data_IF_216565056586
#
_entry.id   IF_216565056586
#
_cell.length_a   1.000
_cell.length_b   1.000
_cell.length_c   1.000
_cell.angle_alpha   90.00
_cell.angle_beta   90.00
_cell.angle_gamma   90.00
#
_symmetry.space_group_name_H-M   'P 1'
#
loop_
_entity.id
_entity.type
_entity.pdbx_description
1 polymer ?
#
# COMPACT_ATOMS: atom_id res chain seq x y z
N UNK A 1 -21.78 -12.75 31.28
CA UNK A 1 -20.30 -11.63 31.02
C UNK A 1 -19.61 -12.36 30.15
N UNK A 2 -19.30 -13.66 29.80
CA UNK A 2 -18.56 -14.57 28.77
C UNK A 2 -18.64 -14.29 27.43
N UNK A 3 -19.91 -13.84 27.13
CA UNK A 3 -20.21 -13.34 25.57
C UNK A 3 -19.79 -12.14 25.18
N UNK A 4 -19.75 -10.96 25.99
CA UNK A 4 -19.49 -9.92 25.76
C UNK A 4 -17.92 -9.30 25.69
N UNK A 5 -17.36 -10.17 26.09
CA UNK A 5 -15.99 -10.31 26.57
C UNK A 5 -15.29 -10.70 25.19
N UNK A 6 -15.83 -11.59 24.51
CA UNK A 6 -15.23 -12.68 23.60
C UNK A 6 -15.91 -11.39 22.29
N UNK A 7 -17.02 -10.86 22.39
CA UNK A 7 -17.70 -9.85 21.01
C UNK A 7 -16.70 -8.45 21.15
N UNK A 8 -16.06 -8.50 21.84
CA UNK A 8 -14.85 -6.86 22.51
C UNK A 8 -13.68 -7.28 21.91
N UNK A 9 -13.34 -8.59 22.06
CA UNK A 9 -12.43 -8.95 21.28
C UNK A 9 -12.11 -9.33 20.14
N UNK A 10 -12.95 -9.84 19.84
CA UNK A 10 -13.35 -9.96 18.17
C UNK A 10 -13.43 -8.57 17.20
N UNK A 11 -14.29 -7.85 17.91
CA UNK A 11 -14.41 -6.16 17.26
C UNK A 11 -13.01 -5.64 16.97
N UNK A 12 -12.25 -5.62 18.09
CA UNK A 12 -10.87 -5.26 18.21
C UNK A 12 -9.82 -6.12 17.11
N UNK A 13 -9.97 -7.41 16.96
CA UNK A 13 -8.90 -8.52 16.15
C UNK A 13 -9.61 -7.81 14.52
N UNK A 14 -11.04 -7.86 14.15
CA UNK A 14 -11.36 -7.51 13.10
C UNK A 14 -10.88 -5.49 12.38
N UNK A 15 -11.07 -4.73 13.62
CA UNK A 15 -10.76 -3.74 13.63
C UNK A 15 -9.33 -3.44 12.68
N UNK A 16 -8.12 -4.15 13.67
CA UNK A 16 -6.82 -4.57 13.08
C UNK A 16 -6.62 -5.25 11.95
N UNK A 17 -7.12 -6.36 12.07
CA UNK A 17 -7.12 -6.65 10.40
C UNK A 17 -7.27 -5.64 8.97
N UNK A 18 -8.45 -5.14 9.40
CA UNK A 18 -9.04 -3.73 8.23
C UNK A 18 -7.74 -2.69 8.27
N UNK A 19 -7.59 -2.28 9.10
CA UNK A 19 -6.18 -1.50 9.31
C UNK A 19 -5.10 -1.62 8.38
N UNK A 20 -4.22 -3.05 8.04
CA UNK A 20 -3.27 -3.29 7.57
C UNK A 20 -4.01 -4.10 5.99
N UNK A 21 -4.50 -4.28 6.19
CA UNK A 21 -5.86 -4.26 4.47
C UNK A 21 -6.04 -2.89 4.28
N UNK A 22 -6.35 -2.13 4.61
CA UNK A 22 -6.41 -0.90 3.86
C UNK A 22 -5.52 0.17 3.84
N UNK A 23 -4.48 -0.25 4.57
CA UNK A 23 -2.88 0.08 3.81
C UNK A 23 -2.36 -0.40 2.73
N UNK A 24 -2.52 -1.82 2.65
CA UNK A 24 -2.09 -2.95 1.82
C UNK A 24 -3.00 -2.14 0.22
N UNK A 25 -4.45 -1.78 0.79
CA UNK A 25 -4.98 -2.04 -0.84
C UNK A 25 -4.50 -0.41 -1.38
N UNK A 26 -4.42 0.67 -0.67
CA UNK A 26 -4.41 1.82 -0.70
C UNK A 26 -2.80 1.53 -1.68
N UNK A 27 -1.56 1.11 -1.36
CA UNK A 27 -0.81 1.21 -1.94
C UNK A 27 -0.64 0.29 -3.25
N UNK A 28 -1.36 -1.11 -3.02
CA UNK A 28 -1.58 -1.55 -4.25
C UNK A 28 -2.36 -0.39 -5.55
N UNK A 29 -3.08 -0.09 -5.17
CA UNK A 29 -4.23 0.83 -6.25
C UNK A 29 -3.36 1.78 -6.52
N UNK A 30 -2.41 2.90 -5.81
CA UNK A 30 -1.51 3.69 -6.10
C UNK A 30 -0.49 3.20 -7.40
N UNK A 31 0.08 1.79 -6.92
CA UNK A 31 1.13 0.74 -7.65
C UNK A 31 0.43 0.79 -8.85
N UNK A 32 -0.79 0.42 -9.27
CA UNK A 32 -1.57 -0.33 -10.19
C UNK A 32 -1.58 0.97 -11.08
N UNK A 33 -2.01 2.55 -10.52
CA UNK A 33 -2.89 3.37 -11.32
C UNK A 33 -1.58 4.31 -11.98
N UNK A 34 -0.40 4.04 -11.12
CA UNK A 34 1.01 4.68 -11.98
C UNK A 34 0.66 4.72 -13.50
N UNK A 35 0.88 3.64 -14.41
CA UNK A 35 0.72 3.65 -15.57
C UNK A 35 -0.41 4.03 -16.89
N UNK A 36 -0.32 4.62 -17.51
CA UNK A 36 -1.27 5.03 -18.42
C UNK A 36 -0.97 4.26 -19.93
N UNK A 37 -1.46 3.47 -20.36
CA UNK A 37 -1.54 1.86 -21.42
C UNK A 37 -2.65 2.58 -22.74
N UNK A 38 -2.17 2.83 -23.65
CA UNK A 38 -2.58 3.75 -24.82
C UNK A 38 -2.74 2.80 -26.08
N UNK A 39 -3.74 2.90 -27.05
CA UNK A 39 -3.88 1.71 -27.73
C UNK A 39 -4.01 0.04 -27.63
N UNK A 40 -4.54 -0.07 -26.28
CA UNK A 40 -4.45 -1.53 -25.71
C UNK A 40 -5.73 -2.18 -26.61
N UNK A 41 -5.54 -3.45 -27.11
CA UNK A 41 -6.57 -4.41 -27.92
C UNK A 41 -7.60 -4.38 -26.89
N UNK A 42 -8.90 -3.82 -27.21
CA UNK A 42 -10.27 -4.16 -26.92
C UNK A 42 -10.20 -5.48 -25.96
N UNK A 43 -9.91 -6.38 -26.26
CA UNK A 43 -10.09 -7.85 -25.54
C UNK A 43 -8.90 -7.84 -24.23
N UNK A 44 -8.12 -7.10 -23.99
CA UNK A 44 -7.40 -6.89 -23.10
C UNK A 44 -7.35 -5.69 -21.81
N UNK A 45 -7.54 -6.14 -21.02
CA UNK A 45 -8.05 -5.46 -19.39
C UNK A 45 -7.14 -4.86 -19.03
N UNK A 46 -6.91 -3.32 -19.24
CA UNK A 46 -5.63 -2.75 -18.72
C UNK A 46 -5.28 -3.02 -17.20
N UNK A 47 -6.56 -3.14 -16.30
CA UNK A 47 -6.75 -3.40 -14.72
C UNK A 47 -6.03 -4.80 -14.27
N UNK A 48 -6.48 -5.50 -15.39
CA UNK A 48 -6.21 -6.80 -14.91
C UNK A 48 -4.93 -7.54 -15.06
N UNK A 49 -3.77 -6.53 -16.39
CA UNK A 49 -2.73 -6.46 -16.61
C UNK A 49 -1.57 -5.82 -15.63
N UNK A 50 -2.06 -4.92 -15.13
CA UNK A 50 -0.96 -3.98 -14.16
C UNK A 50 -1.52 -4.95 -12.52
N UNK A 51 -2.65 -5.44 -12.26
CA UNK A 51 -2.72 -6.43 -11.11
C UNK A 51 -2.06 -8.03 -11.33
N UNK A 52 -1.85 -8.15 -12.20
CA UNK A 52 -1.55 -9.37 -12.60
C UNK A 52 0.21 -8.97 -12.21
N UNK A 53 0.97 -8.04 -13.18
CA UNK A 53 2.25 -7.51 -13.03
C UNK A 53 2.18 -7.25 -11.28
N UNK A 54 1.50 -6.26 -10.49
CA UNK A 54 2.03 -5.89 -9.31
C UNK A 54 2.05 -7.84 -8.42
N UNK A 55 1.03 -8.93 -8.49
CA UNK A 55 0.89 -9.63 -7.69
C UNK A 55 1.57 -10.97 -8.07
N UNK A 56 2.09 -11.23 -9.85
CA UNK A 56 2.94 -12.51 -9.85
C UNK A 56 4.15 -11.17 -10.46
N UNK A 57 4.16 -10.33 -10.68
CA UNK A 57 5.79 -10.13 -11.37
C UNK A 57 5.87 -10.28 -12.91
N UNK A 58 4.66 -10.89 -13.58
CA UNK A 58 5.01 -10.88 -14.75
C UNK A 58 3.63 -11.12 -15.27
N UNK A 59 3.43 -11.11 -16.60
CA UNK A 59 2.06 -11.34 -17.49
C UNK A 59 3.02 -11.98 -18.88
N UNK A 60 2.31 -12.87 -19.47
CA UNK A 60 2.55 -13.13 -20.89
C UNK A 60 1.27 -12.93 -21.96
N UNK A 61 1.68 -11.58 -23.09
CA UNK A 61 0.64 -11.53 -24.03
C UNK A 61 0.81 -12.24 -24.95
N UNK A 62 -0.14 -12.56 -25.62
CA UNK A 62 -0.10 -13.73 -27.23
C UNK A 62 -1.47 -13.12 -27.70
N UNK A 63 -1.47 -13.71 -28.80
CA UNK A 63 -3.04 -13.92 -29.60
C UNK A 63 -3.87 -15.55 -29.86
N UNK A 64 -5.21 -15.32 -29.46
CA UNK A 64 -5.74 -16.49 -29.73
C UNK A 64 -6.88 -16.86 -30.71
N UNK A 65 -6.52 -17.41 -31.46
CA UNK A 65 -7.41 -17.87 -32.17
C UNK A 65 -8.69 -17.01 -32.24
N UNK A 66 -9.42 -17.33 -31.44
CA UNK A 66 -10.84 -17.20 -31.36
C UNK A 66 -11.41 -15.85 -30.60
N UNK A 67 -10.38 -15.56 -29.30
CA UNK A 67 -10.61 -14.37 -28.85
C UNK A 67 -10.06 -13.13 -29.18
N UNK A 68 -8.75 -13.40 -29.87
CA UNK A 68 -7.96 -12.20 -30.22
C UNK A 68 -7.04 -12.22 -29.23
N UNK A 69 -6.02 -10.53 -28.59
CA UNK A 69 -5.20 -10.31 -28.29
C UNK A 69 -5.30 -10.43 -26.91
N UNK A 70 -4.57 -11.07 -25.89
CA UNK A 70 -4.55 -11.71 -24.24
C UNK A 70 -3.43 -11.58 -23.79
N UNK A 71 -3.74 -10.34 -22.39
CA UNK A 71 -2.68 -10.63 -21.59
C UNK A 71 -3.04 -11.44 -20.29
N UNK A 72 -2.84 -12.72 -19.83
CA UNK A 72 -2.91 -13.28 -18.89
C UNK A 72 -1.47 -13.65 -17.80
N UNK A 73 -2.21 -14.23 -16.76
CA UNK A 73 -1.20 -14.99 -15.69
C UNK A 73 -0.33 -15.86 -16.50
N UNK A 74 0.76 -16.12 -16.32
CA UNK A 74 1.61 -17.17 -16.66
C UNK A 74 2.65 -17.83 -15.68
N UNK A 75 3.17 -19.46 -15.63
CA UNK A 75 3.62 -20.07 -15.26
C UNK A 75 5.13 -20.54 -16.27
N UNK A 76 5.96 -20.46 -15.18
CA UNK A 76 6.97 -21.38 -16.00
C UNK A 76 7.22 -22.27 -16.82
N UNK A 77 7.28 -22.76 -17.80
CA UNK A 77 7.39 -24.91 -18.44
C UNK A 77 8.31 -24.43 -19.26
N UNK A 78 9.18 -25.65 -19.51
CA UNK A 78 9.88 -25.87 -20.22
C UNK A 78 11.85 -25.67 -19.43
N UNK A 79 12.90 -25.82 -19.91
CA UNK A 79 13.99 -24.89 -19.38
C UNK A 79 13.95 -23.31 -19.41
N UNK A 80 15.16 -22.73 -19.05
CA UNK A 80 14.98 -21.39 -19.18
C UNK A 80 16.57 -21.50 -20.92
N UNK A 81 16.56 -20.28 -20.96
CA UNK A 81 17.67 -19.77 -21.67
C UNK A 81 18.67 -19.25 -21.63
N UNK A 82 19.81 -18.63 -21.82
CA UNK A 82 21.21 -18.33 -21.59
C UNK A 82 21.02 -17.05 -20.55
N UNK A 83 19.85 -16.05 -20.60
CA UNK A 83 19.69 -14.79 -19.99
C UNK A 83 18.52 -15.33 -18.91
N UNK A 84 18.03 -16.69 -18.32
CA UNK A 84 16.83 -16.86 -17.50
C UNK A 84 15.85 -16.53 -18.29
N UNK A 85 15.29 -16.04 -19.31
CA UNK A 85 13.90 -16.32 -20.26
C UNK A 85 13.95 -17.70 -20.18
N UNK A 86 12.13 -17.98 -19.85
CA UNK A 86 11.99 -19.31 -19.72
C UNK A 86 11.36 -19.85 -21.23
N UNK A 87 11.31 -20.89 -21.81
CA UNK A 87 11.61 -20.80 -23.08
C UNK A 87 10.06 -21.43 -24.03
N UNK A 88 9.41 -22.30 -22.60
CA UNK A 88 7.88 -22.26 -22.80
C UNK A 88 7.03 -21.69 -21.24
N UNK A 89 5.73 -20.86 -22.03
CA UNK A 89 4.93 -20.51 -20.67
C UNK A 89 3.54 -20.85 -21.14
N UNK A 90 2.91 -21.20 -19.53
CA UNK A 90 1.73 -21.54 -19.45
C UNK A 90 0.80 -20.33 -19.20
N UNK A 91 -0.05 -19.79 -20.32
CA UNK A 91 -0.77 -18.56 -20.23
C UNK A 91 -2.19 -19.02 -19.19
N UNK A 92 -2.62 -18.54 -18.21
CA UNK A 92 -3.84 -19.75 -17.68
C UNK A 92 -5.21 -18.35 -16.86
N UNK A 93 -6.18 -18.48 -17.16
CA UNK A 93 -7.01 -17.42 -16.02
C UNK A 93 -7.45 -17.61 -14.94
N UNK A 94 -7.46 -16.50 -14.67
CA UNK A 94 -7.67 -17.11 -12.86
C UNK A 94 -9.31 -16.96 -12.45
N UNK A 95 -9.99 -16.91 -13.69
CA UNK A 95 -11.57 -16.77 -13.02
C UNK A 95 -12.13 -17.99 -14.22
N UNK A 96 -11.22 -18.55 -15.03
CA UNK A 96 -12.10 -19.78 -15.61
C UNK A 96 -10.78 -20.69 -16.32
N UNK A 97 -11.41 -21.78 -16.73
CA UNK A 97 -10.00 -23.06 -17.30
C UNK A 97 -9.75 -22.76 -18.44
N UNK A 98 -9.49 -22.22 -18.50
CA UNK A 98 -8.81 -21.43 -20.00
C UNK A 98 -7.18 -21.23 -19.39
N UNK A 99 -6.80 -22.05 -20.29
CA UNK A 99 -5.14 -22.12 -20.19
C UNK A 99 -4.28 -22.99 -21.58
N UNK A 100 -3.67 -22.40 -22.24
CA UNK A 100 -2.54 -22.51 -23.32
C UNK A 100 -0.84 -22.55 -22.79
N UNK A 101 -0.50 -23.31 -23.79
CA UNK A 101 1.08 -23.07 -24.07
C UNK A 101 1.96 -22.79 -24.83
N UNK A 102 2.35 -21.39 -24.45
CA UNK A 102 3.07 -20.75 -25.88
C UNK A 102 4.54 -20.55 -25.27
N UNK A 103 5.17 -20.32 -26.44
CA UNK A 103 6.52 -20.46 -26.75
C UNK A 103 7.25 -18.97 -27.03
N UNK A 104 8.55 -18.48 -27.55
CA UNK A 104 9.16 -17.35 -27.69
C UNK A 104 8.64 -16.64 -29.17
N UNK A 105 8.17 -17.58 -29.82
CA UNK A 105 7.75 -16.73 -31.75
C UNK A 105 6.14 -16.55 -31.31
N UNK A 106 5.42 -16.98 -30.79
CA UNK A 106 3.66 -16.90 -30.46
C UNK A 106 3.38 -15.69 -29.52
N UNK A 107 4.24 -15.63 -28.26
CA UNK A 107 4.18 -14.63 -26.79
C UNK A 107 5.36 -14.22 -26.65
N UNK A 108 4.72 -12.83 -25.71
CA UNK A 108 5.51 -11.93 -25.04
C UNK A 108 5.44 -11.68 -24.04
N UNK A 109 6.54 -12.22 -22.87
CA UNK A 109 7.03 -12.12 -21.50
C UNK A 109 6.56 -10.24 -20.90
N UNK A 110 5.54 -9.75 -20.25
CA UNK A 110 5.72 -8.69 -19.79
C UNK A 110 5.80 -8.94 -18.26
N UNK A 111 6.98 -8.01 -17.69
CA UNK A 111 8.00 -7.83 -16.49
C UNK A 111 7.13 -6.73 -15.72
N UNK A 112 6.85 -6.90 -14.53
CA UNK A 112 6.87 -5.51 -13.64
C UNK A 112 7.35 -4.71 -13.27
N UNK A 113 9.45 -5.46 -13.02
CA UNK A 113 10.30 -4.09 -13.28
C UNK A 113 11.61 -5.43 -13.90
N UNK A 114 12.55 -4.45 -13.75
CA UNK A 114 14.02 -5.36 -13.87
C UNK A 114 14.37 -6.56 -13.22
N UNK A 115 14.00 -6.47 -11.83
CA UNK A 115 14.68 -7.69 -11.40
C UNK A 115 13.46 -8.64 -11.77
N UNK A 116 12.43 -8.93 -12.43
CA UNK A 116 11.51 -9.63 -12.64
C UNK A 116 10.39 -10.31 -11.28
N UNK A 117 10.63 -9.37 -10.08
CA UNK A 117 9.63 -9.69 -9.24
C UNK A 117 8.31 -8.51 -8.62
N UNK A 118 7.56 -9.71 -8.16
CA UNK A 118 6.39 -9.32 -7.68
C UNK A 118 6.13 -7.66 -7.17
N UNK A 119 5.16 -6.63 -6.94
CA UNK A 119 5.38 -5.54 -5.33
C UNK A 119 4.84 -6.05 -4.53
N UNK A 120 3.91 -7.14 -4.81
CA UNK A 120 2.74 -7.55 -3.55
C UNK A 120 4.18 -7.98 -2.23
N UNK A 121 4.52 -8.47 -2.17
CA UNK A 121 5.47 -8.86 -0.89
C UNK A 121 6.10 -7.35 -0.48
N UNK A 122 6.75 -7.08 -1.07
CA UNK A 122 6.82 -5.26 -0.57
C UNK A 122 5.99 -4.35 -0.09
N UNK A 123 5.27 -4.52 -0.81
CA UNK A 123 3.62 -3.80 -0.53
C UNK A 123 3.15 -4.22 1.00
N UNK A 124 3.30 -5.60 0.89
CA UNK A 124 2.77 -6.08 2.07
C UNK A 124 3.46 -5.77 3.54
N UNK A 125 4.88 -5.96 3.69
CA UNK A 125 5.57 -5.33 4.27
C UNK A 125 5.63 -3.95 4.64
N UNK A 126 5.60 -3.29 4.07
CA UNK A 126 5.57 -1.63 4.20
C UNK A 126 3.74 -1.42 5.49
N UNK A 127 2.85 -2.03 4.55
CA UNK A 127 1.80 -2.13 4.81
C UNK A 127 1.35 -2.58 6.36
N UNK A 128 1.91 -4.01 6.84
CA UNK A 128 2.43 -4.19 7.98
C UNK A 128 2.98 -3.31 8.62
N UNK A 129 3.98 -2.85 8.94
CA UNK A 129 5.03 -2.19 9.35
C UNK A 129 3.66 -0.67 9.75
N UNK A 130 3.37 -0.15 8.34
CA UNK A 130 2.43 0.95 9.09
C UNK A 130 1.04 0.53 9.62
N UNK A 131 0.57 -0.29 9.57
CA UNK A 131 -0.37 -0.87 10.70
C UNK A 131 -0.02 -0.93 12.12
N UNK A 132 1.41 -1.59 12.29
CA UNK A 132 1.72 -1.40 13.54
C UNK A 132 2.13 -0.11 13.96
N UNK A 133 2.74 0.88 13.28
CA UNK A 133 2.76 2.30 14.05
C UNK A 133 1.45 2.84 14.47
N UNK A 134 0.46 2.82 13.99
CA UNK A 134 -0.77 2.86 14.27
C UNK A 134 -1.22 1.96 15.37
N UNK A 135 -1.07 0.89 15.46
CA UNK A 135 -1.75 0.24 16.60
C UNK A 135 -0.68 0.77 17.95
N UNK A 136 0.35 1.22 17.81
CA UNK A 136 1.47 1.76 18.97
C UNK A 136 0.58 3.24 19.13
N UNK A 137 0.88 3.80 18.28
CA UNK A 137 -0.14 5.45 18.44
C UNK A 137 -1.21 5.45 19.15
N UNK A 138 -1.80 4.59 18.73
CA UNK A 138 -3.42 4.24 19.31
C UNK A 138 -3.26 4.05 20.94
N UNK A 139 -2.33 2.69 21.64
CA UNK A 139 -2.09 2.52 22.76
C UNK A 139 -1.35 2.96 23.37
N UNK A 140 -0.50 4.28 22.74
CA UNK A 140 0.04 5.35 23.10
C UNK A 140 -0.62 6.44 23.80
N UNK A 141 -1.55 6.62 23.21
CA UNK A 141 -2.55 7.68 23.10
C UNK A 141 -3.67 6.84 24.24
N UNK A 142 -3.96 5.44 24.41
CA UNK A 142 -4.77 5.20 25.53
C UNK A 142 -4.39 5.16 26.64
N UNK A 143 -2.92 4.97 26.54
CA UNK A 143 -2.32 5.01 28.04
C UNK A 143 -1.80 6.33 28.57
N UNK A 144 -2.32 7.13 28.08
CA UNK A 144 -2.37 8.65 28.26
C UNK A 144 -3.86 9.04 29.39
N UNK A 145 -5.09 8.10 28.96
CA UNK A 145 -6.17 8.67 30.15
C UNK A 145 -5.50 7.77 31.14
N UNK A 146 -5.93 9.15 32.21
CA UNK A 146 -5.67 8.65 33.68
C UNK A 146 -6.59 7.39 34.19
N UNK A 147 -6.25 6.50 35.08
CA UNK A 147 -7.53 5.59 35.12
C UNK A 147 -8.52 6.04 36.69
N UNK A 148 -9.48 6.54 36.34
CA UNK A 148 -10.66 6.94 37.54
C UNK A 148 -11.01 5.23 38.36
N UNK A 149 -10.27 5.60 39.29
CA UNK A 149 -10.63 4.81 40.62
C UNK A 149 -11.85 4.78 41.27
N UNK A 150 -13.08 4.17 41.37
CA UNK A 150 -14.40 4.46 41.80
C UNK A 150 -14.60 3.22 42.49
N UNK A 151 -14.37 3.61 44.31
CA UNK A 151 -14.68 2.59 45.40
C UNK A 151 -16.07 2.74 45.55
N UNK A 152 -17.06 1.69 45.76
CA UNK A 152 -18.29 1.79 45.89
C UNK A 152 -19.26 0.04 46.44
N UNK A 153 -20.15 0.64 46.78
CA UNK A 153 -20.53 -0.75 47.20
C UNK A 153 -20.75 -1.77 46.09
N UNK A 154 -21.31 -3.15 46.71
CA UNK A 154 -21.83 -3.74 45.21
C UNK A 154 -23.13 -3.45 45.00
N UNK A 155 -24.00 -3.38 45.95
CA UNK A 155 -24.86 -3.01 45.44
C UNK A 155 -25.09 -1.34 44.45
N UNK A 156 -23.43 -0.48 44.21
CA UNK A 156 -23.80 0.91 43.96
C UNK A 156 -23.62 0.51 42.67
N UNK A 157 -22.57 -0.49 42.39
CA UNK A 157 -21.53 -0.93 41.61
C UNK A 157 -22.16 -0.60 39.94
N UNK A 158 -23.42 -1.12 40.14
CA UNK A 158 -24.10 -1.15 39.13
C UNK A 158 -24.92 0.46 38.52
N UNK A 159 -25.22 1.13 39.43
CA UNK A 159 -25.19 2.29 39.02
C UNK A 159 -24.44 3.16 38.77
N UNK A 160 -23.72 3.27 39.23
CA UNK A 160 -21.94 4.15 39.56
C UNK A 160 -21.77 3.50 37.57
N UNK A 161 -21.49 2.40 37.17
CA UNK A 161 -21.23 1.98 36.11
C UNK A 161 -22.25 2.66 34.91
N UNK A 162 -23.35 2.50 34.64
CA UNK A 162 -24.28 3.21 34.59
C UNK A 162 -24.43 4.76 33.90
N UNK A 163 -23.88 5.65 35.53
CA UNK A 163 -23.52 6.58 35.62
C UNK A 163 -22.28 7.54 34.65
N UNK A 164 -21.60 6.83 34.86
CA UNK A 164 -20.05 7.08 34.28
C UNK A 164 -20.17 6.61 32.77
N UNK A 165 -20.82 5.78 32.12
CA UNK A 165 -21.22 5.07 30.83
C UNK A 165 -21.78 6.39 29.95
N UNK A 166 -22.82 7.12 31.02
CA UNK A 166 -23.58 8.33 30.39
C UNK A 166 -22.77 9.42 30.13
N UNK A 167 -21.84 9.85 31.43
CA UNK A 167 -20.66 11.04 31.35
C UNK A 167 -19.91 10.99 30.07
N UNK A 168 -18.95 9.80 30.10
CA UNK A 168 -17.93 10.14 29.25
C UNK A 168 -17.81 7.98 28.99
N UNK A 169 -17.93 8.14 27.86
CA UNK A 169 -17.87 6.54 27.03
C UNK A 169 -16.65 6.04 27.01
N UNK A 170 -15.44 6.80 27.12
CA UNK A 170 -14.30 6.72 26.74
C UNK A 170 -13.12 6.31 27.94
N UNK A 171 -13.44 6.49 29.39
CA UNK A 171 -12.34 6.66 30.29
C UNK A 171 -12.13 5.10 30.55
N UNK A 172 -10.83 4.94 30.97
CA UNK A 172 -10.56 3.46 31.60
C UNK A 172 -11.22 4.07 33.11
N UNK A 173 -12.09 3.18 33.62
CA UNK A 173 -12.43 3.34 35.04
C UNK A 173 -12.72 1.82 35.41
N UNK A 174 -11.69 1.85 36.69
CA UNK A 174 -11.35 0.61 37.03
C UNK A 174 -12.78 0.83 38.68
N UNK A 175 -13.50 -0.31 38.63
CA UNK A 175 -14.18 -0.17 39.99
C UNK A 175 -13.69 -1.50 40.43
N UNK A 176 -13.18 -1.07 42.03
CA UNK A 176 -12.64 -1.20 43.03
C UNK A 176 -13.71 -2.12 43.74
N UNK A 177 -13.64 -3.12 44.91
CA UNK A 177 -14.63 -3.72 46.26
C UNK A 177 -14.04 -2.57 47.32
N UNK A 178 -15.00 -1.77 48.41
CA UNK A 178 -14.29 -1.47 48.88
C UNK A 178 -13.29 -1.43 50.18
N UNK A 179 -12.92 -2.97 50.17
CA UNK A 179 -12.55 -3.55 51.08
C UNK A 179 -10.92 -3.47 50.60
N UNK A 180 -10.62 -3.15 48.78
CA UNK A 180 -9.42 -2.83 48.14
C UNK A 180 -8.29 -2.21 49.07
N UNK A 181 -7.52 -2.48 49.20
CA UNK A 181 -5.84 -1.89 49.27
C UNK A 181 -5.21 -0.94 48.65
N UNK A 182 -5.49 0.17 48.71
CA UNK A 182 -5.58 1.66 47.55
C UNK A 182 -3.78 1.73 47.51
N UNK A 183 -3.26 1.03 48.59
CA UNK A 183 -1.64 0.59 48.13
C UNK A 183 -1.10 -0.13 47.22
N UNK A 184 -2.14 -1.34 47.05
CA UNK A 184 -1.78 -2.24 45.91
C UNK A 184 -2.31 -1.57 44.48
N UNK A 185 -2.91 -0.70 44.29
CA UNK A 185 -3.14 0.03 43.25
C UNK A 185 -2.54 0.84 42.42
N UNK A 186 -1.25 1.70 43.31
CA UNK A 186 -0.38 2.41 43.23
C UNK A 186 0.72 2.06 41.99
N UNK A 187 0.44 0.36 41.66
CA UNK A 187 1.09 -0.01 40.52
C UNK A 187 0.90 -0.10 39.12
N UNK A 188 -0.75 0.57 39.07
CA UNK A 188 -1.34 1.04 37.81
C UNK A 188 -0.87 2.54 37.64
N UNK A 189 -0.25 3.44 37.96
CA UNK A 189 0.46 4.32 37.30
C UNK A 189 1.38 4.19 36.23
N UNK A 190 1.01 4.24 34.71
CA UNK A 190 1.72 3.83 33.44
C UNK A 190 2.34 5.12 33.38
N UNK A 191 3.58 5.34 34.37
CA UNK A 191 4.43 6.60 33.57
C UNK A 191 4.79 6.25 31.85
N UNK A 192 3.92 6.25 31.12
CA UNK A 192 4.54 5.78 29.82
C UNK A 192 4.06 7.45 29.17
N UNK A 193 6.07 7.07 28.78
CA UNK A 193 5.90 8.58 27.77
C UNK A 193 5.04 9.14 27.28
N UNK A 194 5.00 10.10 26.71
CA UNK A 194 3.67 10.37 25.32
C UNK A 194 4.79 10.52 24.08
N UNK A 195 4.74 9.56 23.12
CA UNK A 195 5.96 9.08 22.44
C UNK A 195 4.83 9.55 20.79
N UNK A 196 4.00 8.91 20.74
CA UNK A 196 2.30 9.45 19.64
C UNK A 196 3.26 9.97 18.60
N UNK A 197 3.73 11.45 18.71
CA UNK A 197 4.60 12.44 17.54
C UNK A 197 5.63 12.00 16.85
N UNK A 198 6.71 11.47 17.51
CA UNK A 198 7.39 11.10 17.01
C UNK A 198 7.18 9.66 16.11
N UNK A 199 6.21 8.60 16.83
CA UNK A 199 5.55 7.68 16.10
C UNK A 199 5.10 7.77 14.45
N UNK A 200 4.23 8.84 14.80
CA UNK A 200 3.35 9.92 13.68
C UNK A 200 4.48 9.98 12.46
N UNK A 201 5.56 10.52 13.06
CA UNK A 201 6.59 10.99 12.16
C UNK A 201 7.28 10.05 11.28
N UNK A 202 7.88 8.27 12.48
CA UNK A 202 8.11 7.37 11.77
C UNK A 202 6.91 7.00 10.14
N UNK A 203 6.09 7.05 10.92
CA UNK A 203 5.14 6.53 10.05
C UNK A 203 5.20 7.92 9.02
N UNK A 204 4.73 8.21 8.90
CA UNK A 204 5.07 9.56 7.74
C UNK A 204 6.22 9.41 6.94
N UNK A 205 7.53 9.15 7.25
CA UNK A 205 8.73 8.11 6.88
C UNK A 205 8.40 7.00 6.11
N UNK A 206 7.98 5.98 6.88
CA UNK A 206 7.93 4.63 6.22
C UNK A 206 6.83 4.88 5.10
N UNK A 207 5.83 5.57 5.02
CA UNK A 207 4.59 5.92 3.95
C UNK A 207 5.39 6.27 2.93
N UNK A 208 6.65 7.64 2.97
CA UNK A 208 7.12 7.86 1.64
C UNK A 208 8.37 7.12 1.66
N UNK A 209 8.93 5.70 2.59
CA UNK A 209 9.58 5.05 1.91
C UNK A 209 8.90 4.08 0.93
N UNK A 210 7.77 3.79 0.98
CA UNK A 210 6.78 2.86 0.15
C UNK A 210 6.70 3.78 -0.94
N UNK A 211 6.59 4.97 -0.87
CA UNK A 211 6.21 5.45 -2.51
C UNK A 211 7.21 5.84 -3.19
N UNK A 212 8.62 6.07 -2.27
CA UNK A 212 9.70 6.23 -3.24
C UNK A 212 10.07 4.45 -3.76
N UNK A 213 9.56 3.22 -3.15
CA UNK A 213 10.04 2.15 -3.49
C UNK A 213 9.14 2.11 -5.12
N UNK A 214 7.96 2.28 -4.96
CA UNK A 214 7.08 2.66 -6.00
C UNK A 214 7.14 3.32 -7.34
N UNK A 215 8.00 4.38 -6.59
CA UNK A 215 8.28 5.37 -7.66
C UNK A 215 7.21 6.38 -7.84
N UNK A 216 6.77 6.81 -6.85
CA UNK A 216 5.41 7.84 -6.71
C UNK A 216 5.76 8.81 -6.03
N UNK A 217 5.98 10.02 -7.01
CA UNK A 217 6.56 11.04 -6.13
C UNK A 217 5.87 11.25 -4.69
N UNK A 218 6.67 12.12 -3.83
CA UNK A 218 6.47 12.07 -2.14
C UNK A 218 6.89 13.87 -2.02
N UNK A 219 6.76 14.15 -2.90
CA UNK A 219 7.32 16.02 -1.81
C UNK A 219 6.44 16.21 -1.44
N UNK A 220 6.76 16.39 -0.21
CA UNK A 220 5.70 17.22 0.88
C UNK A 220 6.03 18.69 0.46
N UNK A 221 4.92 18.93 0.52
CA UNK A 221 4.82 20.63 -0.15
C UNK A 221 4.14 21.40 1.60
N UNK A 222 4.51 20.48 2.45
CA UNK A 222 3.87 20.66 4.01
C UNK A 222 5.41 21.89 4.42
N UNK A 223 6.27 21.51 4.28
CA UNK A 223 7.75 22.83 4.46
C UNK A 223 7.91 23.94 3.43
N UNK A 224 6.73 24.55 3.98
CA UNK A 224 6.79 26.40 3.48
C UNK A 224 8.74 26.79 3.64
N UNK A 225 9.56 25.92 4.02
CA UNK A 225 10.87 26.41 4.27
C UNK A 225 11.31 26.08 2.96
N UNK A 226 12.45 26.88 2.46
CA UNK A 226 13.54 26.63 1.25
C UNK A 226 13.98 25.40 1.54
N UNK A 227 13.89 24.16 1.16
CA UNK A 227 14.18 23.26 0.18
C UNK A 227 15.57 23.54 -0.62
N UNK A 228 16.77 23.21 0.31
CA UNK A 228 17.55 23.15 -0.74
C UNK A 228 17.53 22.63 -2.00
N UNK A 229 17.52 23.11 -3.17
CA UNK A 229 17.44 21.90 -4.48
C UNK A 229 18.02 20.68 -4.37
N UNK A 230 19.60 20.54 -4.09
CA UNK A 230 20.10 19.82 -3.97
C UNK A 230 19.55 18.70 -2.76
N UNK A 231 18.64 18.99 -1.82
CA UNK A 231 17.99 18.16 -1.04
C UNK A 231 17.00 17.14 -1.70
N UNK A 232 16.19 18.26 -2.66
CA UNK A 232 15.03 17.55 -3.22
C UNK A 232 15.36 16.59 -4.49
N UNK A 233 16.44 17.16 -4.99
CA UNK A 233 17.28 16.03 -6.12
C UNK A 233 17.78 14.44 -5.42
N UNK A 234 18.32 14.66 -4.40
CA UNK A 234 18.59 13.18 -3.64
C UNK A 234 17.59 12.91 -3.42
N UNK A 235 16.57 13.14 -3.11
CA UNK A 235 15.07 12.38 -2.71
C UNK A 235 14.61 11.81 -4.15
N UNK A 236 14.42 12.42 -5.15
CA UNK A 236 14.09 12.39 -6.37
C UNK A 236 14.93 10.73 -6.93
N UNK A 237 15.91 10.86 -6.81
CA UNK A 237 16.55 9.71 -7.13
C UNK A 237 16.73 8.51 -6.99
N UNK A 238 15.89 8.46 -5.99
CA UNK A 238 15.57 6.70 -5.45
C UNK A 238 13.94 6.60 -6.31
N UNK A 239 13.06 7.42 -6.43
CA UNK A 239 11.41 7.69 -6.82
C UNK A 239 12.32 7.35 -8.50
N UNK A 240 13.06 8.25 -8.80
CA UNK A 240 13.40 8.22 -10.96
C UNK A 240 13.87 6.70 -10.72
N UNK A 241 14.74 5.89 -9.95
CA UNK A 241 15.18 4.94 -10.34
C UNK A 241 14.33 3.54 -9.99
N UNK A 242 13.21 3.68 -9.29
CA UNK A 242 11.90 2.83 -9.35
C UNK A 242 11.08 3.11 -10.71
N UNK A 243 10.97 4.07 -10.59
CA UNK A 243 10.48 4.30 -12.15
C UNK A 243 10.68 4.46 -13.15
N UNK A 244 11.91 4.33 -13.65
CA UNK A 244 12.99 3.96 -14.78
C UNK A 244 12.77 1.93 -14.69
N UNK A 245 12.67 1.60 -13.81
CA UNK A 245 13.14 0.15 -13.44
C UNK A 245 11.86 -0.57 -14.00
N UNK A 246 10.25 0.16 -13.65
CA UNK A 246 9.23 -0.52 -13.75
C UNK A 246 8.46 -0.59 -15.64
N UNK A 247 9.00 1.27 -16.29
CA UNK A 247 8.81 1.68 -16.79
C UNK A 247 8.94 0.95 -18.43
N UNK A 248 10.46 1.21 -18.19
CA UNK A 248 11.24 0.51 -18.94
C UNK A 248 10.92 -1.01 -19.21
N UNK A 249 10.56 -1.82 -18.17
CA UNK A 249 10.53 -3.10 -18.47
C UNK A 249 8.87 -3.09 -19.18
N UNK A 250 8.05 -2.66 -19.09
CA UNK A 250 7.24 -2.55 -20.04
C UNK A 250 7.40 -2.18 -21.28
N UNK A 251 7.80 -0.45 -21.66
CA UNK A 251 8.37 -0.49 -22.99
C UNK A 251 9.15 -1.35 -23.89
N UNK A 252 10.28 -2.32 -23.27
CA UNK A 252 10.90 -3.11 -23.79
C UNK A 252 10.00 -4.44 -24.32
N UNK A 253 8.75 -4.98 -23.67
CA UNK A 253 7.78 -5.89 -23.54
C UNK A 253 6.85 -5.57 -24.62
N UNK A 254 6.68 -3.94 -25.26
CA UNK A 254 5.32 -3.36 -25.77
C UNK A 254 6.43 -3.55 -27.08
N UNK A 255 7.39 -2.96 -26.95
CA UNK A 255 8.78 -3.02 -28.63
C UNK A 255 8.18 -4.27 -28.93
N UNK A 256 8.37 -5.26 -28.37
CA UNK A 256 8.61 -6.85 -29.28
C UNK A 256 6.94 -6.92 -29.59
N UNK A 257 5.93 -6.87 -28.78
CA UNK A 257 4.32 -7.10 -28.78
C UNK A 257 4.15 -6.54 -30.06
N UNK A 258 4.12 -5.31 -30.19
CA UNK A 258 4.29 -3.86 -31.11
C UNK A 258 4.61 -4.85 -32.64
N UNK A 259 5.84 -5.49 -32.72
CA UNK A 259 7.20 -5.84 -33.54
C UNK A 259 5.98 -7.11 -33.61
N UNK A 260 5.64 -8.07 -32.96
CA UNK A 260 5.01 -9.28 -33.47
C UNK A 260 3.95 -9.53 -34.09
N UNK A 261 2.69 -8.32 -33.22
CA UNK A 261 1.45 -8.76 -33.77
C UNK A 261 1.01 -7.15 -34.36
N UNK A 262 1.93 -6.38 -34.70
CA UNK A 262 1.43 -5.63 -35.52
C UNK A 262 0.53 -4.21 -35.26
N UNK A 263 1.06 -4.14 -33.77
CA UNK A 263 -0.01 -2.87 -32.84
C UNK A 263 0.81 -2.09 -32.41
N UNK A 264 0.54 -0.78 -32.06
CA UNK A 264 0.40 0.40 -31.62
C UNK A 264 0.52 0.77 -30.56
N UNK A 265 0.97 -0.30 -28.99
CA UNK A 265 0.60 -0.31 -28.16
C UNK A 265 1.89 1.06 -27.37
N UNK A 266 1.31 1.80 -26.59
CA UNK A 266 2.26 2.80 -26.03
C UNK A 266 2.12 2.42 -24.23
N UNK A 267 2.81 3.28 -23.63
CA UNK A 267 2.77 2.94 -22.07
C UNK A 267 3.54 4.07 -21.55
N UNK A 268 3.29 4.75 -20.70
CA UNK A 268 3.94 5.77 -20.30
C UNK A 268 3.53 6.04 -18.59
N UNK A 269 4.29 6.88 -17.84
CA UNK A 269 3.81 7.31 -16.45
C UNK A 269 2.77 8.15 -16.55
N UNK A 270 1.12 7.98 -15.81
CA UNK A 270 0.15 9.26 -15.46
C UNK A 270 1.03 10.55 -15.37
N UNK A 271 0.77 11.51 -16.01
CA UNK A 271 1.31 12.43 -15.51
C UNK A 271 0.73 13.19 -14.40
N UNK A 272 1.93 13.53 -13.71
CA UNK A 272 1.77 13.96 -11.75
C UNK A 272 1.18 15.26 -12.54
N UNK A 273 -0.29 16.15 -11.89
CA UNK A 273 -0.73 17.47 -11.69
C UNK A 273 0.25 18.51 -11.23
N UNK A 274 1.25 18.36 -10.72
CA UNK A 274 2.14 18.89 -10.20
C UNK A 274 2.80 20.15 -11.07
N UNK A 275 3.17 18.62 -12.79
CA UNK A 275 4.12 19.43 -13.76
C UNK A 275 3.86 20.64 -14.36
N UNK A 276 1.99 21.09 -14.52
CA UNK A 276 1.34 22.16 -15.20
C UNK A 276 1.47 23.85 -14.24
N UNK A 277 1.39 23.31 -12.89
CA UNK A 277 1.22 24.19 -11.87
C UNK A 277 2.91 24.94 -11.79
N UNK A 278 4.28 24.01 -12.02
CA UNK A 278 5.47 24.92 -12.21
C UNK A 278 5.92 24.99 -13.36
N UNK A 279 5.12 24.71 -14.22
CA UNK A 279 5.16 25.48 -15.90
C UNK A 279 4.51 26.52 -16.08
N UNK A 280 3.14 27.21 -15.50
CA UNK A 280 3.25 28.47 -15.32
C UNK A 280 3.40 29.40 -13.78
N UNK A 281 4.28 29.22 -13.34
CA UNK A 281 4.80 30.14 -12.47
C UNK A 281 5.43 30.62 -13.01
N UNK A 282 6.73 29.42 -14.40
CA UNK A 282 7.60 29.74 -14.73
C UNK A 282 7.61 31.00 -16.41
N UNK A 283 6.29 31.01 -16.12
CA UNK A 283 5.98 32.11 -17.50
C UNK A 283 5.11 33.30 -16.99
N UNK A 284 4.93 33.40 -16.22
CA UNK A 284 4.25 34.95 -15.31
C UNK A 284 5.19 35.58 -14.95
N UNK A 285 6.72 35.62 -14.78
CA UNK A 285 7.43 36.10 -14.21
C UNK A 285 8.41 37.91 -15.57
N UNK A 286 7.81 37.73 -16.80
CA UNK A 286 8.24 38.94 -17.41
C UNK A 286 7.25 40.15 -18.01
N UNK A 287 6.76 40.80 -17.27
CA UNK A 287 6.06 42.22 -17.47
C UNK A 287 5.62 43.01 -16.54
N UNK A 288 6.53 43.70 -16.18
CA UNK A 288 6.59 45.48 -15.51
C UNK A 288 8.08 46.05 -16.10
N UNK A 289 7.54 47.00 -16.70
CA UNK A 289 8.06 47.99 -17.36
C UNK A 289 7.88 49.04 -16.23
#
# INVERSE_FOLDING_TARGET
MKKKKNQSFHNTLMANGATYVQYYNRLMELSMSMFEWKNLPDTVDERYLELGLFSSGCMVFFKDDVIGELALNMTYQGGFDIYGEPTKRRAYSRYNQFQTTLDKNNSVIIWNNMLRTNSALDVQMFAYRLYNLDRIIDINANAQKTPILITCDEKQKLTMKNLYMQYDGNYPVIFGDSNLDIKSLSVLKTDAPFVSDKIYDLKVKIWNEALTYLGISNINTTKKERMITDEVIRNLGGTIASRYSRLESRRRAIKKINKMFGLNITVDYREDFQTEDIKNDSLGGDTIE
#
